data_IF_244532107116
#
_entry.id   IF_244532107116
#
_cell.length_a   1.000
_cell.length_b   1.000
_cell.length_c   1.000
_cell.angle_alpha   90.00
_cell.angle_beta   90.00
_cell.angle_gamma   90.00
#
_symmetry.space_group_name_H-M   'P 1'
#
loop_
_entity.id
_entity.type
_entity.pdbx_description
1 polymer ?
#
# COMPACT_ATOMS: atom_id res chain seq x y z
N UNK A 1 -4.18 -1.26 -25.41
CA UNK A 1 -4.63 -2.17 -23.88
C UNK A 1 -4.66 -0.62 -22.85
N UNK A 2 -3.56 0.43 -22.63
CA UNK A 2 -4.12 1.30 -21.65
C UNK A 2 -5.13 2.13 -22.09
N UNK A 3 -5.42 2.76 -23.42
CA UNK A 3 -6.37 3.54 -23.46
C UNK A 3 -8.43 3.14 -23.67
N UNK A 4 -7.96 1.24 -23.68
CA UNK A 4 -9.09 0.86 -23.22
C UNK A 4 -9.45 0.74 -21.56
N UNK A 5 -8.43 1.05 -20.88
CA UNK A 5 -8.61 1.27 -19.75
C UNK A 5 -8.95 2.41 -18.89
N UNK A 6 -8.42 3.73 -19.72
CA UNK A 6 -8.52 4.69 -19.51
C UNK A 6 -10.12 4.94 -19.55
N UNK A 7 -10.77 4.33 -20.67
CA UNK A 7 -11.81 4.23 -21.24
C UNK A 7 -12.90 3.66 -20.06
N UNK A 8 -12.34 2.89 -19.59
CA UNK A 8 -13.30 2.43 -18.48
C UNK A 8 -13.30 3.26 -17.27
N UNK A 9 -12.30 3.40 -16.94
CA UNK A 9 -12.44 4.42 -15.39
C UNK A 9 -13.05 5.76 -15.95
N UNK A 10 -12.76 6.09 -17.54
CA UNK A 10 -13.43 7.81 -18.05
C UNK A 10 -15.05 7.44 -18.04
N UNK A 11 -15.46 6.43 -18.07
CA UNK A 11 -16.81 5.67 -18.22
C UNK A 11 -17.11 5.85 -16.24
N UNK A 12 -16.68 5.56 -15.80
CA UNK A 12 -17.25 5.66 -14.36
C UNK A 12 -17.17 7.09 -14.14
N UNK A 13 -15.96 7.50 -14.05
CA UNK A 13 -16.08 9.32 -13.26
C UNK A 13 -17.36 9.70 -13.84
N UNK A 14 -17.34 9.62 -15.44
CA UNK A 14 -18.97 10.56 -16.00
C UNK A 14 -20.06 10.06 -15.64
N UNK A 15 -19.95 8.84 -14.67
CA UNK A 15 -21.20 8.61 -13.82
C UNK A 15 -21.43 9.23 -12.54
N UNK A 16 -20.31 10.03 -12.30
CA UNK A 16 -20.07 10.81 -10.84
C UNK A 16 -19.82 9.91 -9.79
N UNK A 17 -18.75 8.68 -10.13
CA UNK A 17 -17.48 8.19 -9.45
C UNK A 17 -16.91 9.34 -8.64
N UNK A 18 -16.50 9.41 -7.66
CA UNK A 18 -15.38 10.47 -7.08
C UNK A 18 -14.12 9.71 -7.09
N UNK A 19 -13.75 8.89 -6.59
CA UNK A 19 -12.60 8.08 -6.55
C UNK A 19 -12.44 6.49 -6.57
N UNK A 20 -10.74 6.56 -7.34
CA UNK A 20 -10.77 5.13 -7.35
C UNK A 20 -9.47 3.91 -6.30
N UNK A 21 -9.63 3.11 -5.65
CA UNK A 21 -8.90 2.42 -5.39
C UNK A 21 -7.94 0.96 -6.37
N UNK A 22 -7.13 1.89 -6.37
CA UNK A 22 -6.51 0.42 -7.57
C UNK A 22 -5.62 -0.58 -7.16
N UNK A 23 -6.21 -1.81 -7.65
CA UNK A 23 -5.46 -3.20 -6.77
C UNK A 23 -4.39 -3.26 -7.74
N UNK A 24 -3.09 -3.64 -6.47
CA UNK A 24 -2.12 -4.07 -6.98
C UNK A 24 -1.18 -3.09 -8.31
N UNK A 25 -1.35 -1.95 -8.01
CA UNK A 25 -1.60 -0.81 -9.14
C UNK A 25 0.33 -0.59 -9.59
N UNK A 26 0.83 -1.04 -8.52
CA UNK A 26 2.22 -1.12 -8.41
C UNK A 26 2.96 -2.11 -9.54
N UNK A 27 2.42 -3.23 -9.86
CA UNK A 27 2.62 -4.09 -10.56
C UNK A 27 2.58 -4.40 -11.81
N UNK A 28 2.10 -2.96 -12.51
CA UNK A 28 1.45 -3.44 -14.26
C UNK A 28 3.23 -2.75 -14.91
N UNK A 29 3.73 -2.65 -14.87
CA UNK A 29 5.47 -2.33 -15.37
C UNK A 29 5.98 -3.66 -15.35
N UNK A 30 6.24 -4.07 -16.19
CA UNK A 30 7.38 -5.14 -16.12
C UNK A 30 8.75 -4.92 -16.77
N UNK A 31 9.74 -5.43 -16.55
CA UNK A 31 11.12 -5.66 -16.99
C UNK A 31 10.52 -6.56 -18.36
N UNK A 32 10.84 -5.94 -19.71
CA UNK A 32 10.59 -6.96 -20.76
C UNK A 32 11.53 -7.74 -21.71
N UNK A 33 12.89 -7.65 -20.70
CA UNK A 33 13.63 -9.46 -21.47
C UNK A 33 13.32 -10.43 -20.00
N UNK A 34 12.68 -10.28 -19.45
CA UNK A 34 11.76 -11.28 -18.82
C UNK A 34 13.26 -12.12 -18.34
N UNK A 35 14.36 -11.84 -17.52
CA UNK A 35 15.16 -12.57 -16.79
C UNK A 35 14.43 -13.75 -15.96
N UNK A 36 15.44 -14.50 -15.58
CA UNK A 36 15.33 -15.43 -14.64
C UNK A 36 15.81 -14.72 -13.12
N UNK A 37 14.93 -15.36 -12.26
CA UNK A 37 15.16 -14.48 -10.90
C UNK A 37 15.90 -15.90 -9.95
N UNK A 38 17.26 -15.50 -9.90
CA UNK A 38 18.14 -16.67 -9.29
C UNK A 38 18.29 -16.29 -8.21
N UNK A 39 17.91 -15.25 -7.50
CA UNK A 39 18.01 -14.78 -5.83
C UNK A 39 16.37 -14.61 -5.16
N UNK A 40 15.50 -14.94 -6.24
CA UNK A 40 14.17 -14.20 -5.78
C UNK A 40 13.11 -15.00 -5.83
N UNK A 41 12.04 -14.84 -6.30
CA UNK A 41 10.72 -14.86 -6.73
C UNK A 41 10.42 -14.40 -8.10
N UNK A 42 10.86 -13.48 -8.32
CA UNK A 42 10.99 -12.48 -9.93
C UNK A 42 10.35 -11.03 -9.27
N UNK A 43 9.71 -10.74 -8.23
CA UNK A 43 8.77 -9.95 -7.63
C UNK A 43 9.78 -8.24 -7.89
N UNK A 44 10.84 -8.68 -8.23
CA UNK A 44 11.88 -7.53 -8.41
C UNK A 44 11.55 -6.51 -10.08
N UNK A 45 11.25 -7.70 -10.86
CA UNK A 45 11.00 -7.58 -12.14
C UNK A 45 10.34 -6.73 -12.59
N UNK A 46 9.13 -6.61 -11.62
CA UNK A 46 7.44 -6.28 -11.91
C UNK A 46 6.88 -5.27 -11.00
N UNK A 47 7.38 -5.55 -9.45
CA UNK A 47 7.23 -4.55 -8.74
C UNK A 47 7.78 -3.68 -8.91
N UNK A 48 7.15 -2.18 -8.57
CA UNK A 48 7.67 -0.40 -8.87
C UNK A 48 8.27 -0.88 -10.80
N UNK A 49 7.92 -1.45 -11.58
CA UNK A 49 8.80 -1.38 -12.67
C UNK A 49 9.05 -0.21 -13.21
N UNK A 50 9.90 -0.26 -14.60
CA UNK A 50 10.52 0.70 -15.50
C UNK A 50 9.87 1.66 -15.80
N UNK A 51 8.69 1.80 -15.96
CA UNK A 51 7.45 2.32 -16.89
C UNK A 51 6.43 2.43 -15.78
N UNK A 52 6.38 2.23 -14.45
CA UNK A 52 4.73 2.34 -13.58
C UNK A 52 4.47 3.80 -13.52
N UNK A 53 5.47 4.70 -13.04
CA UNK A 53 5.09 5.88 -12.71
C UNK A 53 4.69 7.03 -14.29
N UNK A 54 5.39 6.53 -15.38
CA UNK A 54 5.29 6.68 -16.68
C UNK A 54 3.23 6.73 -16.91
N UNK A 55 3.00 5.14 -16.48
CA UNK A 55 2.05 4.82 -16.54
C UNK A 55 0.75 5.53 -16.10
N UNK A 56 0.64 6.11 -14.29
CA UNK A 56 0.24 6.46 -13.43
C UNK A 56 -0.47 8.27 -13.94
N UNK A 57 0.84 8.74 -14.39
CA UNK A 57 1.12 9.93 -15.08
C UNK A 57 -0.19 10.19 -16.28
N UNK A 58 0.06 9.29 -17.13
CA UNK A 58 -1.03 9.07 -18.51
C UNK A 58 -2.28 9.07 -18.07
N UNK A 59 -2.42 7.99 -16.53
CA UNK A 59 -4.23 8.16 -16.13
C UNK A 59 -4.74 8.77 -15.88
N UNK A 60 -3.20 9.63 -14.98
CA UNK A 60 -3.90 10.59 -14.23
C UNK A 60 -4.24 12.10 -14.76
N UNK A 61 -3.06 12.55 -15.49
CA UNK A 61 -3.74 13.34 -16.92
C UNK A 61 -5.01 13.05 -17.57
N UNK A 62 -5.03 12.03 -17.63
CA UNK A 62 -6.36 11.85 -18.74
C UNK A 62 -7.59 11.87 -18.07
N UNK A 63 -7.52 11.71 -16.84
CA UNK A 63 -8.71 11.38 -15.67
C UNK A 63 -8.98 11.80 -14.50
N UNK A 64 -7.93 11.22 -13.45
CA UNK A 64 -7.96 11.79 -12.54
C UNK A 64 -8.01 13.08 -11.83
N UNK A 65 -7.20 13.75 -12.31
CA UNK A 65 -6.69 15.42 -12.41
C UNK A 65 -8.48 16.29 -13.07
N UNK A 66 -8.78 15.43 -14.52
CA UNK A 66 -9.97 16.18 -14.80
C UNK A 66 -10.95 16.28 -13.89
N UNK A 67 -11.56 14.89 -13.11
CA UNK A 67 -12.62 14.60 -12.43
C UNK A 67 -12.36 15.45 -10.70
N UNK A 68 -10.90 15.43 -10.84
CA UNK A 68 -10.83 15.79 -9.12
C UNK A 68 -11.12 14.66 -7.95
N UNK A 69 -10.38 12.91 -8.77
CA UNK A 69 -10.55 12.26 -8.56
C UNK A 69 -9.64 12.18 -7.31
N UNK A 70 -10.31 11.44 -5.96
CA UNK A 70 -9.74 10.71 -5.00
C UNK A 70 -8.99 9.03 -5.30
N UNK A 71 -7.87 9.31 -5.33
CA UNK A 71 -6.75 7.83 -6.00
C UNK A 71 -6.26 7.25 -4.52
N UNK A 72 -6.47 6.13 -4.39
CA UNK A 72 -5.60 5.41 -3.74
C UNK A 72 -4.90 3.94 -4.27
N UNK A 73 -3.64 3.94 -3.96
CA UNK A 73 -2.96 2.93 -4.85
C UNK A 73 -2.69 1.79 -3.62
N UNK A 74 -2.52 0.51 -3.54
CA UNK A 74 -2.69 -0.36 -3.16
C UNK A 74 -1.21 -1.13 -3.26
N UNK A 75 -0.51 -1.12 -2.66
CA UNK A 75 1.49 -1.20 -3.08
C UNK A 75 1.77 -2.81 -2.08
N UNK A 76 1.57 -4.07 -3.15
CA UNK A 76 1.96 -4.76 -2.44
C UNK A 76 3.71 -5.13 -1.93
N UNK A 77 4.23 -4.69 -1.94
CA UNK A 77 5.55 -4.23 -1.51
C UNK A 77 6.20 -3.01 -2.31
N UNK A 78 6.61 -2.37 -1.64
CA UNK A 78 7.23 -1.26 -2.34
C UNK A 78 7.84 -0.57 -1.09
N UNK A 79 9.22 0.63 -1.86
CA UNK A 79 9.88 1.60 -1.00
C UNK A 79 9.02 2.59 -1.03
N UNK A 80 9.71 3.50 0.41
CA UNK A 80 9.79 4.59 0.41
C UNK A 80 9.79 5.89 -0.44
N UNK A 81 10.52 5.54 -1.32
CA UNK A 81 10.74 6.51 -2.38
C UNK A 81 9.92 6.06 -3.63
N UNK A 82 9.66 5.20 -4.02
CA UNK A 82 8.15 4.91 -4.64
C UNK A 82 6.99 5.64 -4.29
N UNK A 83 6.52 5.33 -2.61
CA UNK A 83 5.57 5.69 -2.53
C UNK A 83 5.53 7.30 -2.39
N UNK A 84 6.74 7.90 -1.98
CA UNK A 84 6.56 9.72 -2.03
C UNK A 84 7.13 9.98 -3.53
N UNK A 85 6.97 9.60 -4.96
CA UNK A 85 6.79 9.73 -5.77
C UNK A 85 5.15 9.56 -6.61
N UNK A 86 4.40 8.42 -6.15
CA UNK A 86 3.10 7.56 -5.80
C UNK A 86 2.36 8.69 -5.42
N UNK A 87 2.29 9.32 -4.71
CA UNK A 87 1.32 10.11 -3.95
C UNK A 87 2.10 11.30 -3.74
N UNK A 88 2.88 12.09 -4.58
CA UNK A 88 3.10 13.51 -4.36
C UNK A 88 2.80 14.13 -4.49
N UNK A 89 2.60 15.25 -3.49
CA UNK A 89 1.93 16.58 -3.54
C UNK A 89 1.37 17.30 -4.23
N UNK A 90 2.59 17.21 -6.05
CA UNK A 90 1.85 17.73 -6.83
C UNK A 90 0.65 17.00 -8.02
N UNK A 91 0.93 16.18 -7.18
CA UNK A 91 -0.90 14.87 -7.64
C UNK A 91 -0.81 14.45 -9.49
N UNK A 92 0.18 14.62 -9.65
CA UNK A 92 0.51 13.57 -10.94
C UNK A 92 0.70 12.19 -10.78
N UNK A 93 0.13 11.42 -9.82
CA UNK A 93 -0.13 10.66 -9.78
C UNK A 93 -1.05 9.86 -9.22
N UNK A 94 -1.00 9.33 -7.89
CA UNK A 94 -1.91 9.56 -7.04
C UNK A 94 -1.88 9.97 -5.59
N UNK A 95 -3.25 10.36 -5.25
CA UNK A 95 -3.53 11.02 -3.86
C UNK A 95 -2.86 10.56 -2.90
N UNK A 96 -3.11 9.37 -2.37
CA UNK A 96 -2.40 8.42 -1.82
C UNK A 96 -1.92 6.71 -1.86
N UNK A 97 -1.45 6.33 -1.06
CA UNK A 97 -1.03 4.92 -1.20
C UNK A 97 -1.37 4.30 -0.03
N UNK A 98 -1.56 2.83 0.12
CA UNK A 98 -1.40 2.39 1.38
C UNK A 98 -0.62 1.02 1.09
N UNK A 99 0.98 0.87 1.97
CA UNK A 99 1.63 -0.38 2.06
C UNK A 99 1.10 -1.50 3.04
N UNK A 100 1.61 -2.84 3.02
CA UNK A 100 1.62 -3.52 3.96
C UNK A 100 2.25 -3.85 4.96
N UNK A 101 3.60 -3.69 5.12
CA UNK A 101 4.98 -3.52 6.12
C UNK A 101 4.20 -3.93 7.40
N UNK A 102 3.48 -2.91 7.98
CA UNK A 102 3.16 -2.96 9.19
C UNK A 102 2.43 -4.33 9.58
N UNK A 103 1.77 -5.20 8.44
CA UNK A 103 1.23 -6.73 8.88
C UNK A 103 1.81 -7.77 8.38
N UNK A 104 3.20 -7.04 8.14
CA UNK A 104 3.95 -8.42 7.96
C UNK A 104 4.42 -9.24 9.38
N UNK A 105 4.77 -8.12 10.34
CA UNK A 105 5.46 -7.95 11.94
C UNK A 105 5.49 -9.51 12.32
N UNK A 106 4.63 -10.39 11.87
CA UNK A 106 4.06 -11.66 12.22
C UNK A 106 4.43 -12.48 11.57
N UNK A 107 5.07 -12.44 10.23
CA UNK A 107 5.66 -13.48 9.21
C UNK A 107 6.77 -13.57 9.57
N UNK A 108 7.43 -15.23 10.74
CA UNK A 108 8.69 -15.23 10.27
C UNK A 108 9.59 -15.48 9.34
N UNK A 109 10.81 -15.22 9.04
CA UNK A 109 11.28 -15.35 7.92
C UNK A 109 10.47 -14.69 6.61
N UNK A 110 9.04 -14.00 6.68
CA UNK A 110 8.21 -13.55 5.56
C UNK A 110 7.62 -15.12 5.29
N UNK A 111 7.44 -16.16 5.85
CA UNK A 111 6.53 -17.09 5.88
C UNK A 111 4.90 -16.50 6.03
N UNK A 112 4.12 -15.73 5.81
CA UNK A 112 2.68 -16.09 6.05
C UNK A 112 1.97 -16.81 6.44
N UNK A 113 1.95 -18.25 6.16
CA UNK A 113 1.50 -19.13 6.88
C UNK A 113 2.03 -20.01 8.57
N UNK A 114 2.75 -19.33 8.85
CA UNK A 114 4.01 -19.47 10.12
C UNK A 114 3.29 -18.78 11.22
N UNK A 115 2.46 -19.72 12.10
CA UNK A 115 2.02 -18.52 13.73
C UNK A 115 3.10 -18.06 13.91
N UNK A 116 3.27 -16.53 14.31
CA UNK A 116 4.17 -16.68 15.24
C UNK A 116 3.24 -15.01 16.32
N UNK A 117 4.25 -15.37 17.36
CA UNK A 117 3.88 -13.52 17.65
C UNK A 117 4.19 -12.51 16.68
N UNK A 118 3.57 -10.90 16.94
CA UNK A 118 4.16 -10.04 16.10
C UNK A 118 5.34 -9.22 16.68
N UNK A 119 6.31 -8.66 16.21
CA UNK A 119 7.55 -8.46 16.68
C UNK A 119 6.66 -6.34 16.86
N UNK A 120 6.48 -6.01 18.34
CA UNK A 120 6.46 -4.86 18.86
C UNK A 120 7.30 -3.70 18.09
N UNK A 121 8.56 -4.36 18.43
CA UNK A 121 9.55 -2.70 17.71
C UNK A 121 9.69 -2.60 16.63
N UNK A 122 9.64 -3.50 15.74
CA UNK A 122 9.65 -3.68 14.17
C UNK A 122 8.25 -3.11 14.16
N UNK A 123 6.53 -3.35 14.05
CA UNK A 123 5.63 -2.18 14.11
C UNK A 123 6.12 -0.98 14.28
N UNK A 124 6.54 -0.35 15.45
CA UNK A 124 6.90 1.10 16.33
C UNK A 124 7.31 1.63 14.64
N UNK A 125 8.92 1.02 14.76
CA UNK A 125 9.77 1.39 13.61
C UNK A 125 9.25 1.32 11.97
N UNK A 126 8.53 0.53 11.34
CA UNK A 126 7.84 0.85 10.38
C UNK A 126 7.03 1.92 10.49
N UNK A 127 5.94 2.13 11.36
CA UNK A 127 5.13 3.30 11.31
C UNK A 127 5.94 4.69 11.31
N UNK A 128 6.97 4.80 12.42
CA UNK A 128 7.68 5.73 11.98
C UNK A 128 8.73 6.11 10.76
N UNK A 129 8.56 5.37 10.34
CA UNK A 129 9.79 5.04 8.78
C UNK A 129 8.52 5.49 7.87
N UNK A 130 7.37 5.05 7.79
CA UNK A 130 6.44 6.01 7.05
C UNK A 130 5.74 6.88 7.06
N UNK A 131 5.88 7.01 8.36
CA UNK A 131 5.37 8.28 8.96
C UNK A 131 6.09 9.61 8.54
N UNK A 132 7.44 9.35 9.12
CA UNK A 132 8.41 10.19 9.00
C UNK A 132 8.77 10.83 7.49
N UNK A 133 9.09 9.58 6.78
CA UNK A 133 9.29 9.64 4.95
C UNK A 133 8.36 10.21 3.93
N UNK A 134 6.72 10.04 4.55
CA UNK A 134 5.50 10.42 3.62
C UNK A 134 5.38 11.83 3.89
N UNK A 135 5.81 12.94 5.26
CA UNK A 135 5.38 13.92 6.08
C UNK A 135 6.12 14.61 4.81
N UNK A 136 5.55 15.54 4.55
CA UNK A 136 5.48 17.10 3.55
C UNK A 136 6.18 16.56 2.41
N UNK A 137 6.13 14.94 1.82
CA UNK A 137 6.29 14.48 0.59
C UNK A 137 5.45 14.09 -0.04
N UNK A 138 4.40 12.93 1.24
CA UNK A 138 3.55 12.38 -0.01
C UNK A 138 2.19 11.88 1.30
N UNK A 139 1.17 10.82 0.82
CA UNK A 139 0.03 10.68 1.45
C UNK A 139 -0.32 9.14 1.56
N UNK A 140 -0.04 8.71 3.20
CA UNK A 140 -0.20 7.41 3.45
C UNK A 140 -1.70 6.93 3.92
N UNK A 141 -2.33 6.10 3.60
CA UNK A 141 -3.64 6.27 4.20
C UNK A 141 -3.06 4.95 5.12
N UNK A 142 -4.13 5.08 6.29
CA UNK A 142 -4.10 4.29 7.34
C UNK A 142 -4.87 3.39 7.44
N UNK A 143 -4.48 2.18 7.56
CA UNK A 143 -5.63 0.54 8.36
C UNK A 143 -4.85 -0.33 9.12
N UNK A 144 -5.92 -0.95 9.35
CA UNK A 144 -5.28 -2.04 9.85
C UNK A 144 -5.94 -3.12 9.52
N UNK A 145 -6.86 -3.36 8.71
CA UNK A 145 -8.09 -4.47 8.33
C UNK A 145 -8.48 -3.94 7.06
N UNK A 146 -8.55 -5.38 6.08
CA UNK A 146 -9.51 -5.51 4.89
C UNK A 146 -9.85 -6.35 4.51
N UNK A 147 -10.16 -6.59 3.65
CA UNK A 147 -10.58 -8.26 3.22
C UNK A 147 -9.60 -9.56 2.85
N UNK A 148 -8.16 -9.22 2.84
CA UNK A 148 -7.24 -9.81 3.06
C UNK A 148 -6.79 -10.06 4.25
N UNK A 149 -6.83 -9.76 4.97
CA UNK A 149 -6.11 -9.37 6.42
C UNK A 149 -6.73 -9.70 7.26
N UNK A 150 -6.61 -10.46 8.74
CA UNK A 150 -7.21 -11.23 9.98
C UNK A 150 -7.65 -10.01 10.44
N UNK A 151 -8.50 -9.99 11.34
CA UNK A 151 -9.07 -8.49 11.95
C UNK A 151 -8.03 -8.28 13.47
N UNK A 152 -8.19 -7.61 13.28
CA UNK A 152 -7.07 -6.81 13.98
C UNK A 152 -6.85 -7.15 15.61
N UNK A 153 -7.98 -7.12 15.87
CA UNK A 153 -8.07 -7.51 17.31
C UNK A 153 -7.88 -8.79 17.77
N UNK A 154 -8.15 -9.90 16.86
CA UNK A 154 -7.61 -11.00 17.11
C UNK A 154 -6.21 -11.32 16.89
N UNK A 155 -6.04 -10.15 15.81
CA UNK A 155 -4.16 -11.05 15.19
C UNK A 155 -3.05 -10.38 16.51
N UNK A 156 -3.77 -9.23 16.99
CA UNK A 156 -2.22 -7.90 17.16
C UNK A 156 -2.52 -7.61 18.64
N UNK A 157 -3.74 -8.07 19.30
CA UNK A 157 -4.73 -7.28 20.73
C UNK A 157 -5.24 -8.62 21.46
N UNK A 158 -6.40 -8.62 22.02
CA UNK A 158 -6.87 -9.74 22.70
C UNK A 158 -8.64 -9.97 22.17
N UNK A 159 -9.00 -10.72 22.06
CA UNK A 159 -10.74 -10.58 21.57
C UNK A 159 -11.77 -11.23 22.75
N UNK A 160 -10.70 -11.98 23.52
CA UNK A 160 -11.54 -12.72 24.79
C UNK A 160 -11.51 -12.20 26.10
N UNK A 161 -11.35 -10.94 26.56
CA UNK A 161 -11.65 -9.78 27.32
C UNK A 161 -12.08 -8.41 26.89
N UNK A 162 -13.92 -8.86 26.97
CA UNK A 162 -14.47 -7.35 26.74
C UNK A 162 -14.38 -6.22 27.81
N UNK A 163 -13.51 -6.92 29.34
CA UNK A 163 -13.20 -5.63 30.28
C UNK A 163 -11.99 -4.77 29.47
N UNK A 164 -11.99 -3.46 29.54
CA UNK A 164 -11.49 -2.65 28.83
C UNK A 164 -10.58 -3.06 27.63
N UNK A 165 -11.06 -2.12 26.28
CA UNK A 165 -10.35 -1.51 25.26
C UNK A 165 -9.00 -1.24 25.45
N UNK A 166 -8.12 -1.75 26.14
CA UNK A 166 -6.50 -2.04 25.76
C UNK A 166 -5.83 -3.05 25.29
N UNK A 167 -5.06 -2.07 24.29
CA UNK A 167 -4.12 -3.20 23.33
C UNK A 167 -3.28 -4.12 23.98
N UNK A 168 -2.97 -5.17 24.47
CA UNK A 168 -1.86 -5.64 25.57
C UNK A 168 -0.62 -4.94 25.28
N UNK A 169 0.07 -4.57 23.65
CA UNK A 169 0.69 -3.73 23.73
C UNK A 169 1.20 -2.66 24.11
N UNK A 170 -0.25 -1.63 25.29
CA UNK A 170 0.24 -0.35 26.53
C UNK A 170 0.21 -1.17 28.19
N UNK A 171 0.41 -2.06 28.01
CA UNK A 171 0.61 -2.99 29.41
C UNK A 171 1.57 -2.65 30.12
N UNK A 172 2.82 -2.30 29.59
CA UNK A 172 4.25 -2.53 29.85
C UNK A 172 5.31 -1.42 29.86
N UNK A 173 4.83 -0.33 29.08
CA UNK A 173 5.33 1.35 29.09
C UNK A 173 4.84 2.56 29.93
N UNK A 174 4.09 1.83 31.40
CA UNK A 174 4.56 2.56 32.07
C UNK A 174 5.13 2.00 33.61
N UNK A 175 6.78 1.63 33.47
CA UNK A 175 7.36 2.05 34.86
C UNK A 175 8.45 3.57 34.68
#
# INVERSE_FOLDING_TARGET
MRQEVEEVIYFWAEKGVDGFRLDVINLISKQQDFPNDDIGDGRRFYTDGPRVHEYLQQISDAVFQKYGSVTVGEMSSTTLEHCQQYSSLDGKELSMVFNFHHLKVDYPNGEKWTKAPFDFIELKQIFNHWQTGLNGQGWGALFWCNHDQPRVVSRLGDDETTALNRPRCWRHQYI
#
